data_IF_019927414348
#
_entry.id   IF_019927414348
#
_cell.length_a   1.000
_cell.length_b   1.000
_cell.length_c   1.000
_cell.angle_alpha   90.00
_cell.angle_beta   90.00
_cell.angle_gamma   90.00
#
_symmetry.space_group_name_H-M   'P 1'
#
loop_
_entity.id
_entity.type
_entity.pdbx_description
1 polymer ?
#
# COMPACT_ATOMS: atom_id res chain seq x y z
N UNK A 1 9.16 -52.27 -47.50
CA UNK A 1 9.52 -51.47 -46.40
C UNK A 1 9.16 -49.68 -46.25
N UNK A 2 8.68 -49.02 -47.11
CA UNK A 2 8.49 -48.35 -47.50
C UNK A 2 6.97 -47.42 -46.58
N UNK A 3 5.84 -48.63 -46.89
CA UNK A 3 4.98 -48.77 -46.22
C UNK A 3 4.39 -48.19 -44.77
N UNK A 4 5.42 -48.94 -43.76
CA UNK A 4 5.59 -49.12 -42.41
C UNK A 4 6.50 -47.57 -42.39
N UNK A 5 6.95 -46.86 -42.87
CA UNK A 5 7.52 -45.79 -42.02
C UNK A 5 6.27 -44.24 -42.49
N UNK A 6 5.66 -44.69 -43.51
CA UNK A 6 4.60 -43.77 -43.68
C UNK A 6 3.65 -43.73 -42.51
N UNK A 7 3.45 -45.00 -42.20
CA UNK A 7 2.01 -45.59 -41.16
C UNK A 7 3.18 -44.72 -40.02
N UNK A 8 3.87 -44.86 -39.63
CA UNK A 8 4.67 -44.58 -38.69
C UNK A 8 4.88 -42.50 -38.44
N UNK A 9 4.75 -42.03 -39.65
CA UNK A 9 4.57 -40.67 -39.83
C UNK A 9 3.48 -40.31 -39.92
N UNK A 10 2.48 -40.84 -40.14
CA UNK A 10 0.64 -40.44 -39.99
C UNK A 10 0.25 -40.92 -38.83
N UNK A 11 0.96 -41.37 -37.52
CA UNK A 11 0.47 -42.11 -36.10
C UNK A 11 0.87 -40.88 -35.59
N UNK A 12 2.42 -40.06 -35.60
CA UNK A 12 2.74 -39.02 -35.15
C UNK A 12 1.99 -37.90 -35.16
N UNK A 13 1.14 -37.36 -36.05
CA UNK A 13 0.27 -36.48 -36.33
C UNK A 13 -1.42 -36.31 -35.96
N UNK A 14 -1.20 -36.89 -35.06
CA UNK A 14 -2.76 -36.87 -33.85
C UNK A 14 -2.24 -37.55 -32.59
N UNK A 15 -1.54 -36.60 -32.17
CA UNK A 15 -1.03 -36.71 -30.65
C UNK A 15 -1.93 -35.64 -29.94
N UNK A 16 -3.09 -35.92 -29.38
CA UNK A 16 -4.43 -35.15 -28.72
C UNK A 16 -3.61 -34.50 -27.14
N UNK A 17 -2.72 -35.71 -27.01
CA UNK A 17 -2.11 -35.16 -25.56
C UNK A 17 -1.13 -34.34 -25.75
N UNK A 18 -0.62 -33.25 -26.70
CA UNK A 18 -0.14 -32.01 -26.65
C UNK A 18 -0.66 -30.90 -27.13
N UNK A 19 -1.49 -30.75 -27.14
CA UNK A 19 -2.72 -30.20 -28.12
C UNK A 19 -3.21 -29.67 -26.38
N UNK A 20 -3.29 -29.91 -25.49
CA UNK A 20 -3.99 -29.54 -24.39
C UNK A 20 -2.68 -28.59 -23.22
N UNK A 21 -1.79 -29.04 -23.57
CA UNK A 21 -0.20 -28.66 -22.82
C UNK A 21 -0.56 -26.86 -23.43
N UNK A 22 -0.26 -26.88 -24.83
CA UNK A 22 -0.22 -25.80 -25.69
C UNK A 22 -1.08 -24.79 -25.08
N UNK A 23 -2.62 -25.15 -25.10
CA UNK A 23 -3.88 -24.64 -24.81
C UNK A 23 -3.44 -23.88 -23.53
N UNK A 24 -3.03 -24.67 -22.66
CA UNK A 24 -3.10 -24.15 -20.97
C UNK A 24 -1.78 -23.61 -20.94
N UNK A 25 -0.88 -23.31 -21.83
CA UNK A 25 0.75 -22.38 -22.12
C UNK A 25 0.43 -21.03 -22.50
N UNK A 26 -0.80 -21.42 -23.01
CA UNK A 26 -1.48 -19.91 -23.70
C UNK A 26 -2.28 -19.09 -23.07
N UNK A 27 -3.02 -19.66 -21.89
CA UNK A 27 -3.59 -19.03 -20.61
C UNK A 27 -3.05 -18.81 -19.45
N UNK A 28 -2.18 -19.25 -19.44
CA UNK A 28 -0.95 -19.37 -18.21
C UNK A 28 -0.50 -17.83 -18.19
N UNK A 29 0.21 -17.25 -19.30
CA UNK A 29 0.71 -15.83 -18.98
C UNK A 29 -0.06 -14.92 -18.81
N UNK A 30 -1.26 -15.04 -19.44
CA UNK A 30 -2.58 -13.79 -18.62
C UNK A 30 -3.20 -13.81 -17.46
N UNK A 31 -3.37 -15.56 -16.92
CA UNK A 31 -3.85 -15.79 -15.61
C UNK A 31 -2.52 -15.21 -14.36
N UNK A 32 -1.13 -15.46 -14.81
CA UNK A 32 -0.03 -15.01 -14.18
C UNK A 32 -0.52 -13.65 -13.85
N UNK A 33 -0.52 -12.78 -15.41
CA UNK A 33 -0.46 -11.34 -14.87
C UNK A 33 -1.74 -10.89 -13.97
N UNK A 34 -2.84 -11.66 -14.04
CA UNK A 34 -3.90 -11.20 -13.40
C UNK A 34 -3.65 -11.66 -11.70
N UNK A 35 -2.91 -12.96 -11.40
CA UNK A 35 -2.76 -13.01 -10.08
C UNK A 35 -2.00 -12.42 -9.24
N UNK A 36 -0.70 -11.90 -10.30
CA UNK A 36 0.32 -11.16 -10.02
C UNK A 36 -0.14 -9.34 -9.73
N UNK A 37 -1.06 -9.07 -10.09
CA UNK A 37 -2.30 -7.52 -10.30
C UNK A 37 -2.83 -7.65 -9.04
N UNK A 38 -3.62 -8.45 -8.77
CA UNK A 38 -4.27 -8.79 -7.48
C UNK A 38 -3.10 -8.64 -6.23
N UNK A 39 -2.23 -9.37 -6.24
CA UNK A 39 -1.35 -9.23 -5.09
C UNK A 39 -0.50 -7.75 -5.07
N UNK A 40 -0.23 -7.12 -6.02
CA UNK A 40 0.32 -5.98 -6.15
C UNK A 40 -1.03 -5.07 -5.43
N UNK A 41 -1.67 -4.90 -5.76
CA UNK A 41 -3.09 -4.20 -5.35
C UNK A 41 -3.61 -4.52 -4.17
N UNK A 42 -3.52 -5.38 -3.14
CA UNK A 42 -3.50 -6.03 -2.23
C UNK A 42 -2.46 -5.88 -1.14
N UNK A 43 -1.19 -5.44 -1.67
CA UNK A 43 -0.04 -5.17 -1.24
C UNK A 43 -0.01 -3.51 -1.17
N UNK A 44 -0.24 -2.68 -1.78
CA UNK A 44 -0.25 -1.42 -1.90
C UNK A 44 -1.43 -0.19 -1.32
N UNK A 45 -2.72 -1.96 -1.03
CA UNK A 45 -3.72 -1.75 -0.81
C UNK A 45 -3.67 -1.64 1.05
N UNK A 46 -2.71 -2.48 1.44
CA UNK A 46 -2.66 -3.01 2.91
C UNK A 46 -1.60 -2.09 3.35
N UNK A 47 -0.70 -0.99 2.82
CA UNK A 47 0.28 0.01 2.76
C UNK A 47 -0.44 1.36 3.17
N UNK A 48 -1.61 1.25 2.14
CA UNK A 48 -2.79 2.38 2.38
C UNK A 48 -3.49 2.66 3.64
N UNK A 49 -3.76 1.35 4.50
CA UNK A 49 -4.34 1.11 5.63
C UNK A 49 -3.52 1.78 6.61
N UNK A 50 -2.52 0.75 6.72
CA UNK A 50 -1.50 1.13 7.81
C UNK A 50 -0.98 2.32 7.77
N UNK A 51 -1.23 3.41 7.09
CA UNK A 51 -0.63 5.00 7.09
C UNK A 51 -1.80 5.46 7.46
N UNK A 52 -2.82 4.83 6.94
CA UNK A 52 -3.94 5.44 7.56
C UNK A 52 -4.60 5.69 8.90
N UNK A 53 -3.92 3.88 9.46
CA UNK A 53 -4.24 4.01 11.04
C UNK A 53 -2.94 4.59 11.75
N UNK A 54 -1.94 5.04 11.15
CA UNK A 54 -0.70 5.62 11.81
C UNK A 54 -0.50 7.02 12.03
N UNK A 55 -1.34 7.52 10.99
CA UNK A 55 -1.57 9.05 11.17
C UNK A 55 -2.77 9.21 12.35
N UNK A 56 -3.94 8.32 12.04
CA UNK A 56 -4.80 8.74 13.17
C UNK A 56 -4.17 8.16 14.99
N UNK A 57 -3.74 6.94 15.06
CA UNK A 57 -2.51 7.31 16.26
C UNK A 57 -1.96 8.00 16.61
N UNK A 58 -1.10 8.75 15.54
CA UNK A 58 -0.40 10.22 15.79
C UNK A 58 -1.06 11.32 16.18
N UNK A 59 -2.55 11.34 15.00
CA UNK A 59 -3.73 11.92 15.91
C UNK A 59 -4.61 12.12 17.51
N UNK A 60 -3.95 10.48 18.31
CA UNK A 60 -4.73 10.51 19.32
C UNK A 60 -3.74 10.69 20.25
N UNK A 61 -2.46 10.59 20.36
CA UNK A 61 -1.26 11.33 20.74
C UNK A 61 -0.95 12.67 21.12
N UNK A 62 -1.31 13.46 19.60
CA UNK A 62 -1.56 14.66 19.41
C UNK A 62 -2.58 15.32 20.24
N UNK A 63 -3.84 14.56 20.10
CA UNK A 63 -4.69 15.31 20.97
C UNK A 63 -4.74 15.26 22.74
N UNK A 64 -3.71 14.54 23.39
CA UNK A 64 -3.59 14.93 24.92
C UNK A 64 -1.92 15.30 24.70
N UNK A 65 -0.97 15.35 24.18
CA UNK A 65 0.42 15.97 23.76
C UNK A 65 0.68 16.80 23.12
N UNK A 66 1.75 17.32 23.05
CA UNK A 66 2.12 18.57 22.36
C UNK A 66 3.69 18.13 22.18
N UNK A 67 4.36 17.06 22.60
CA UNK A 67 5.66 16.99 22.62
C UNK A 67 5.75 16.20 21.50
N UNK A 68 6.36 16.41 20.53
CA UNK A 68 6.28 16.45 18.74
C UNK A 68 7.04 14.67 19.13
N UNK A 69 8.20 14.29 19.80
CA UNK A 69 8.67 13.10 19.54
C UNK A 69 7.59 12.45 20.12
N UNK A 70 7.19 12.41 21.05
CA UNK A 70 5.88 11.00 21.50
C UNK A 70 4.73 11.12 19.76
N UNK A 71 4.17 12.03 19.52
CA UNK A 71 3.74 11.50 18.33
C UNK A 71 4.54 10.61 16.91
N UNK A 72 5.98 11.39 16.83
CA UNK A 72 6.60 10.73 16.06
C UNK A 72 6.85 9.43 16.41
N UNK A 73 6.81 9.12 17.33
CA UNK A 73 7.28 7.49 18.07
C UNK A 73 6.23 6.78 17.98
N UNK A 74 5.02 7.18 18.24
CA UNK A 74 3.68 6.36 18.32
C UNK A 74 3.50 6.28 16.76
N UNK A 75 3.47 7.26 15.71
CA UNK A 75 3.42 6.83 14.50
C UNK A 75 4.20 5.62 13.83
N UNK A 76 5.70 6.08 14.39
CA UNK A 76 6.90 5.31 13.79
C UNK A 76 6.59 3.50 14.60
N UNK A 77 6.08 3.48 15.83
CA UNK A 77 5.92 2.04 16.06
C UNK A 77 4.69 1.13 15.15
N UNK A 78 3.87 2.63 14.96
CA UNK A 78 2.67 1.50 14.13
C UNK A 78 2.97 0.89 12.88
N UNK A 79 3.79 1.54 12.21
CA UNK A 79 4.42 1.10 10.59
C UNK A 79 5.81 0.41 11.06
N UNK A 80 6.25 -0.13 12.16
CA UNK A 80 7.70 -0.32 12.88
C UNK A 80 7.52 -2.29 11.99
N UNK A 81 8.38 -2.84 11.14
CA UNK A 81 8.05 -4.13 10.89
C UNK A 81 7.35 -4.54 9.81
N UNK A 82 7.07 -3.10 9.13
CA UNK A 82 5.94 -3.01 7.77
C UNK A 82 6.97 -3.00 6.59
N UNK A 83 6.35 -3.05 5.34
CA UNK A 83 7.25 -2.35 4.30
C UNK A 83 7.23 -0.86 3.98
N UNK A 84 5.99 -0.22 4.94
CA UNK A 84 6.40 1.24 4.87
C UNK A 84 7.20 1.90 5.53
N UNK A 85 7.84 3.13 4.72
CA UNK A 85 8.17 4.39 5.25
C UNK A 85 7.97 5.55 5.05
N UNK A 86 8.09 5.73 6.61
CA UNK A 86 7.38 7.15 6.76
C UNK A 86 8.18 8.41 6.43
N UNK A 87 8.32 9.49 5.75
CA UNK A 87 8.88 10.26 4.89
C UNK A 87 8.97 11.22 5.98
N UNK A 88 7.70 11.60 6.30
CA UNK A 88 7.04 13.30 7.03
C UNK A 88 5.80 12.86 7.39
N UNK A 89 5.97 13.55 9.16
CA UNK A 89 4.86 13.62 9.89
C UNK A 89 4.79 15.10 10.19
N UNK A 90 3.45 15.62 9.90
CA UNK A 90 3.52 16.99 10.09
C UNK A 90 2.01 17.55 10.55
N UNK A 91 2.71 17.99 12.21
CA UNK A 91 1.35 18.25 13.16
C UNK A 91 0.87 19.38 12.97
N UNK A 92 0.03 19.97 12.61
CA UNK A 92 -0.84 21.12 12.60
C UNK A 92 -1.78 21.20 13.46
N UNK A 93 -1.79 22.35 14.32
CA UNK A 93 -2.77 22.84 15.22
C UNK A 93 -3.54 24.15 14.67
N UNK A 94 -4.69 23.98 14.14
CA UNK A 94 -5.14 25.31 13.19
C UNK A 94 -5.63 26.30 14.50
N UNK A 95 -4.92 27.21 14.23
CA UNK A 95 -5.31 28.51 14.86
C UNK A 95 -6.56 29.53 14.52
N UNK A 96 -7.43 29.86 15.20
CA UNK A 96 -8.60 30.92 15.06
C UNK A 96 -8.40 32.01 13.88
N UNK A 97 -8.87 31.56 12.71
CA UNK A 97 -8.40 32.05 11.33
C UNK A 97 -7.80 31.63 10.36
N UNK A 98 -7.52 30.58 10.53
CA UNK A 98 -6.85 29.96 9.37
C UNK A 98 -8.50 29.02 8.50
N UNK A 99 -8.65 29.38 7.26
CA UNK A 99 -9.95 28.33 6.50
C UNK A 99 -9.91 26.60 6.97
N UNK A 100 -11.39 26.93 7.14
CA UNK A 100 -11.52 25.43 7.93
C UNK A 100 -10.80 24.83 9.00
N UNK A 101 -9.96 25.56 9.73
CA UNK A 101 -9.68 25.93 11.14
C UNK A 101 -11.06 25.20 11.97
N UNK A 102 -10.59 24.20 12.44
CA UNK A 102 -12.00 23.64 13.64
C UNK A 102 -10.59 24.02 15.40
N UNK A 103 -11.29 25.39 15.86
CA UNK A 103 -11.07 25.93 16.85
C UNK A 103 -10.84 24.56 17.64
N UNK A 104 -9.44 24.68 18.59
CA UNK A 104 -9.00 23.13 19.39
C UNK A 104 -9.03 21.87 18.61
N UNK A 105 -8.92 21.80 17.56
CA UNK A 105 -8.56 20.39 16.62
C UNK A 105 -6.99 20.68 16.69
N UNK A 106 -6.73 18.92 16.75
CA UNK A 106 -4.99 18.80 16.11
C UNK A 106 -5.24 17.75 14.91
N UNK A 107 -4.42 18.38 14.00
CA UNK A 107 -4.12 17.14 12.85
C UNK A 107 -3.22 17.38 12.28
N UNK A 108 -2.61 15.42 12.09
CA UNK A 108 -1.40 14.45 11.88
C UNK A 108 -1.45 14.12 10.58
N UNK A 109 -0.50 14.84 9.99
CA UNK A 109 -0.42 14.37 8.69
C UNK A 109 0.85 13.69 8.41
N UNK A 110 0.67 11.96 7.89
CA UNK A 110 1.70 11.23 7.62
C UNK A 110 1.78 10.96 6.00
N UNK A 111 2.91 11.75 5.90
CA UNK A 111 3.61 10.89 4.46
C UNK A 111 4.45 9.82 4.22
N UNK A 112 3.90 9.30 3.51
CA UNK A 112 5.21 7.49 3.66
C UNK A 112 5.07 7.31 2.19
N UNK A 113 6.48 6.14 1.61
CA UNK A 113 6.35 5.66 0.90
C UNK A 113 6.45 4.02 0.91
N UNK A 114 6.11 3.50 0.12
CA UNK A 114 6.24 1.81 -0.24
C UNK A 114 6.36 1.31 -1.68
N UNK A 115 7.11 0.33 -1.46
CA UNK A 115 7.92 -0.37 -2.89
C UNK A 115 7.10 -1.07 -3.24
N UNK A 116 6.71 -1.21 -4.54
CA UNK A 116 5.76 -2.52 -5.30
C UNK A 116 6.28 -3.95 -4.85
N UNK A 117 5.41 -4.62 -4.79
CA UNK A 117 5.59 -5.95 -5.08
C UNK A 117 6.80 -6.77 -5.77
N UNK A 118 6.28 -6.31 -7.09
CA UNK A 118 6.91 -6.62 -8.26
C UNK A 118 7.47 -5.39 -8.90
N UNK A 119 6.59 -4.37 -8.88
CA UNK A 119 7.21 -3.15 -9.98
C UNK A 119 6.64 -3.21 -11.35
N UNK A 120 6.36 -4.13 -11.80
CA UNK A 120 5.67 -4.33 -13.03
C UNK A 120 4.06 -3.55 -13.42
N UNK A 121 3.50 -3.17 -12.50
CA UNK A 121 2.24 -2.31 -13.20
C UNK A 121 2.19 -0.82 -12.08
N UNK A 122 2.72 -0.88 -11.26
CA UNK A 122 3.51 0.67 -10.34
C UNK A 122 4.85 0.46 -10.34
N UNK A 123 5.45 1.17 -11.12
CA UNK A 123 7.42 1.86 -11.48
C UNK A 123 7.15 2.29 -10.15
N UNK A 124 8.18 2.03 -9.12
CA UNK A 124 9.21 2.51 -8.47
C UNK A 124 8.11 3.08 -6.92
N UNK A 125 8.73 3.70 -5.59
CA UNK A 125 8.01 4.13 -4.02
C UNK A 125 6.77 4.99 -4.44
N UNK A 126 5.66 3.85 -4.64
CA UNK A 126 4.42 4.81 -4.24
C UNK A 126 4.12 5.44 -2.86
N UNK A 127 3.94 6.76 -3.14
CA UNK A 127 3.80 7.97 -2.41
C UNK A 127 2.33 8.08 -2.06
N UNK A 128 1.77 7.50 -0.23
CA UNK A 128 0.78 7.75 0.49
C UNK A 128 0.58 8.63 1.21
N UNK A 129 0.16 9.52 1.06
CA UNK A 129 0.01 10.56 2.44
C UNK A 129 -1.43 10.45 2.99
N UNK A 130 -1.29 10.36 4.40
CA UNK A 130 -3.10 10.32 5.11
C UNK A 130 -2.95 11.47 6.16
N UNK A 131 -4.08 11.71 6.20
CA UNK A 131 -4.44 12.96 7.56
C UNK A 131 -5.15 11.95 8.34
N UNK A 132 -5.57 12.88 9.82
CA UNK A 132 -6.28 12.17 10.50
C UNK A 132 -6.48 13.94 11.11
N UNK A 133 -7.48 13.68 12.06
CA UNK A 133 -7.94 14.97 12.82
C UNK A 133 -8.98 14.73 14.05
N UNK A 134 -8.08 15.35 15.36
CA UNK A 134 -9.11 14.75 16.63
C UNK A 134 -8.86 16.19 17.31
N UNK A 135 -10.21 16.24 18.23
CA UNK A 135 -10.51 17.07 18.87
C UNK A 135 -8.90 17.36 20.16
N UNK A 136 -8.77 18.14 20.14
CA UNK A 136 -7.33 18.96 21.39
C UNK A 136 -8.20 18.55 22.88
N UNK A 137 -7.37 17.69 23.72
CA UNK A 137 -8.37 18.04 24.81
C UNK A 137 -7.44 18.72 26.37
N UNK A 138 -6.28 18.98 25.79
CA UNK A 138 -5.95 19.90 26.80
C UNK A 138 -6.33 21.69 26.06
N UNK A 139 -6.94 22.25 26.93
CA UNK A 139 -6.84 23.42 26.92
C UNK A 139 -5.69 24.57 27.55
N UNK A 140 -4.75 24.61 26.20
CA UNK A 140 -3.58 25.33 26.77
C UNK A 140 -4.33 26.92 27.21
N UNK A 141 -3.68 27.64 28.04
CA UNK A 141 -3.64 28.77 28.57
C UNK A 141 -2.72 29.19 27.70
N UNK A 142 -2.62 30.09 26.71
CA UNK A 142 -2.00 30.72 26.17
C UNK A 142 -1.27 31.92 27.07
N UNK A 143 -0.10 31.39 27.84
CA UNK A 143 0.89 31.92 28.82
C UNK A 143 1.21 33.24 28.11
N UNK A 144 0.67 34.46 28.36
CA UNK A 144 1.33 35.92 27.89
C UNK A 144 1.70 36.68 29.20
#
# INVERSE_FOLDING_TARGET
>A
MIGKILELVTKLKKDEQGQSIVEFALVLPILLLIVLAIMEFGWLFNGHILVTSSAREGARVAAVSNVQEEIISAVQEHVSGTAVTVQEIKVTRPTDGEEGAISGAVVVTVTATMEPLVGFFVAGPYEITQRATMRQELRFDTGN
#
